data_IF_923633322370
#
_entry.id   IF_923633322370
#
_cell.length_a   1.000
_cell.length_b   1.000
_cell.length_c   1.000
_cell.angle_alpha   90.00
_cell.angle_beta   90.00
_cell.angle_gamma   90.00
#
_symmetry.space_group_name_H-M   'P 1'
#
loop_
_entity.id
_entity.type
_entity.pdbx_description
1 polymer ?
#
# COMPACT_ATOMS: atom_id res chain seq x y z
N UNK A 1 -6.52 -11.42 29.98
CA UNK A 1 -7.87 -11.27 29.83
C UNK A 1 -7.75 -11.86 28.03
N UNK A 2 -8.33 -12.55 27.35
CA UNK A 2 -8.20 -13.17 26.09
C UNK A 2 -9.50 -11.78 25.62
N UNK A 3 -8.91 -11.87 24.27
CA UNK A 3 -9.72 -10.98 23.13
C UNK A 3 -11.02 -12.11 22.91
N UNK A 4 -12.28 -10.80 22.61
CA UNK A 4 -13.31 -11.63 22.11
C UNK A 4 -13.97 -10.50 20.90
N UNK A 5 -14.80 -11.18 20.18
CA UNK A 5 -15.12 -10.28 18.90
C UNK A 5 -15.84 -8.97 19.54
N UNK A 6 -16.30 -9.31 20.83
CA UNK A 6 -17.70 -8.07 21.54
C UNK A 6 -17.13 -7.02 22.48
N UNK A 7 -15.79 -7.32 22.12
CA UNK A 7 -15.02 -6.11 23.08
C UNK A 7 -14.41 -5.13 22.69
N UNK A 8 -14.80 -4.15 23.35
CA UNK A 8 -14.86 -2.55 22.72
C UNK A 8 -13.53 -2.59 22.12
N UNK A 9 -12.30 -2.71 22.22
CA UNK A 9 -10.94 -3.21 22.26
C UNK A 9 -10.90 -3.53 20.62
N UNK A 10 -12.01 -4.37 19.73
CA UNK A 10 -11.99 -4.72 18.55
C UNK A 10 -12.81 -4.16 17.62
N UNK A 11 -11.33 -4.08 16.38
CA UNK A 11 -11.68 -2.86 15.47
C UNK A 11 -13.51 -2.56 15.12
N UNK A 12 -13.57 -1.73 14.72
CA UNK A 12 -15.28 -1.68 14.04
C UNK A 12 -14.68 -2.15 12.39
N UNK A 13 -15.05 -2.84 12.05
CA UNK A 13 -14.82 -3.28 10.48
C UNK A 13 -16.46 -3.14 10.22
N UNK A 14 -16.72 -2.94 9.01
CA UNK A 14 -17.80 -2.50 8.20
C UNK A 14 -18.19 -3.80 7.61
N UNK A 15 -17.61 -4.81 7.35
CA UNK A 15 -17.54 -6.42 7.08
C UNK A 15 -17.47 -7.54 8.17
N UNK A 16 -17.39 -7.39 9.51
CA UNK A 16 -17.34 -8.25 10.72
C UNK A 16 -17.07 -9.73 10.08
N UNK A 17 -17.69 -10.48 9.49
CA UNK A 17 -17.97 -11.86 8.91
C UNK A 17 -16.87 -12.25 8.05
N UNK A 18 -16.43 -11.20 7.29
CA UNK A 18 -15.32 -11.54 5.97
C UNK A 18 -13.72 -11.30 6.87
N UNK A 19 -13.70 -10.53 8.04
CA UNK A 19 -12.55 -10.22 8.52
C UNK A 19 -11.93 -11.37 9.09
N UNK A 20 -10.77 -12.02 8.60
CA UNK A 20 -9.54 -12.78 9.29
C UNK A 20 -9.36 -12.30 10.76
N UNK A 21 -10.36 -12.21 11.87
CA UNK A 21 -9.84 -11.52 12.83
C UNK A 21 -9.24 -13.48 14.05
N UNK A 22 -7.90 -13.16 14.34
CA UNK A 22 -7.47 -14.29 15.33
C UNK A 22 -8.12 -13.90 16.71
N UNK A 23 -8.88 -14.66 17.04
CA UNK A 23 -10.13 -14.93 18.53
C UNK A 23 -8.64 -15.72 19.43
N UNK A 24 -8.20 -14.99 20.42
CA UNK A 24 -7.44 -16.31 21.78
C UNK A 24 -6.50 -15.45 22.09
N UNK A 25 -5.79 -14.07 21.46
CA UNK A 25 -4.86 -13.52 21.77
C UNK A 25 -5.52 -12.67 22.94
N UNK A 26 -4.25 -12.25 23.62
CA UNK A 26 -4.14 -11.46 24.69
C UNK A 26 -4.32 -10.35 24.14
N UNK A 27 -5.17 -9.29 24.90
CA UNK A 27 -5.68 -7.76 24.63
C UNK A 27 -4.00 -6.75 24.12
N UNK A 28 -2.72 -6.95 24.90
CA UNK A 28 -1.83 -7.10 24.55
C UNK A 28 -1.18 -6.95 23.21
N UNK A 29 -1.15 -8.53 22.89
CA UNK A 29 -0.58 -9.29 21.81
C UNK A 29 -1.52 -8.38 20.56
N UNK A 30 -2.85 -8.42 20.85
CA UNK A 30 -3.74 -8.11 20.17
C UNK A 30 -3.34 -6.62 19.28
N UNK A 31 -2.76 -5.83 20.69
CA UNK A 31 -3.00 -4.41 20.31
C UNK A 31 -1.39 -4.36 19.68
N UNK A 32 -0.52 -5.04 20.03
CA UNK A 32 1.29 -5.18 19.40
C UNK A 32 0.66 -5.99 17.61
N UNK A 33 -0.04 -6.26 17.60
CA UNK A 33 -0.51 -7.20 16.11
C UNK A 33 -1.26 -6.03 15.25
N UNK A 34 -2.13 -5.01 16.08
CA UNK A 34 -2.61 -3.40 14.99
C UNK A 34 -1.86 -2.73 15.03
N UNK A 35 -0.68 -2.95 15.47
CA UNK A 35 -0.16 -1.42 15.58
C UNK A 35 0.90 -1.86 14.21
N UNK A 36 1.57 -2.94 14.24
CA UNK A 36 2.79 -3.64 13.17
C UNK A 36 2.00 -4.15 11.79
N UNK A 37 0.89 -4.29 11.41
CA UNK A 37 -0.46 -3.85 10.55
C UNK A 37 -0.18 -2.52 10.37
N UNK A 38 -0.75 -1.60 10.91
CA UNK A 38 -0.94 -0.28 10.68
C UNK A 38 0.23 0.27 9.84
N UNK A 39 2.11 0.08 10.70
CA UNK A 39 2.71 0.31 9.88
C UNK A 39 3.03 -0.22 8.87
N UNK A 40 3.19 -1.58 8.94
CA UNK A 40 2.72 -2.29 7.21
C UNK A 40 2.16 -1.73 6.43
N UNK A 41 1.03 -1.29 6.27
CA UNK A 41 -0.27 -0.36 5.36
C UNK A 41 0.39 1.15 5.55
N UNK A 42 1.18 1.53 6.16
CA UNK A 42 1.30 2.99 5.97
C UNK A 42 2.13 3.02 4.97
N UNK A 43 3.01 1.92 4.59
CA UNK A 43 4.02 2.72 3.89
C UNK A 43 3.44 2.74 2.64
N UNK A 44 2.14 2.77 2.38
CA UNK A 44 1.43 2.40 0.53
C UNK A 44 1.95 3.94 0.32
N UNK A 45 2.14 4.93 1.21
CA UNK A 45 2.30 5.95 0.06
C UNK A 45 3.46 6.66 -0.40
N UNK A 46 4.75 5.93 0.19
CA UNK A 46 5.89 5.81 -0.75
C UNK A 46 6.14 5.47 -1.57
N UNK A 47 5.44 3.95 -1.61
CA UNK A 47 5.30 3.23 -2.64
C UNK A 47 4.99 3.67 -4.24
N UNK A 48 3.35 4.74 -3.42
CA UNK A 48 2.66 4.55 -4.92
C UNK A 48 3.54 6.34 -4.99
N UNK A 49 4.52 7.26 -4.35
CA UNK A 49 4.76 8.39 -5.10
C UNK A 49 5.93 8.13 -5.58
N UNK A 50 6.67 6.82 -5.35
CA UNK A 50 7.76 5.78 -6.49
C UNK A 50 7.56 5.34 -7.37
N UNK A 51 6.21 5.21 -7.60
CA UNK A 51 5.81 4.55 -8.90
C UNK A 51 5.59 5.29 -9.53
N UNK A 52 4.70 6.59 -9.37
CA UNK A 52 4.39 8.39 -9.96
C UNK A 52 5.87 8.23 -10.69
N UNK A 53 6.42 8.80 -10.07
CA UNK A 53 8.07 8.78 -10.03
C UNK A 53 8.59 8.81 -11.18
N UNK A 54 8.45 6.92 -11.00
CA UNK A 54 9.46 6.05 -11.97
C UNK A 54 8.66 6.15 -13.44
N UNK A 55 7.10 6.03 -13.66
CA UNK A 55 6.34 6.26 -14.68
C UNK A 55 6.56 7.91 -15.32
N UNK A 56 6.17 8.79 -14.76
CA UNK A 56 7.26 10.29 -14.96
C UNK A 56 8.17 10.23 -16.45
N UNK A 57 9.35 9.78 -15.38
CA UNK A 57 10.74 9.77 -15.87
C UNK A 57 10.59 8.48 -17.42
N UNK A 58 9.76 7.25 -17.14
CA UNK A 58 9.97 6.59 -18.27
C UNK A 58 8.90 7.04 -19.39
N UNK A 59 8.06 7.91 -19.26
CA UNK A 59 7.21 8.76 -20.46
C UNK A 59 7.87 9.57 -20.67
N UNK A 60 8.78 10.82 -20.03
CA UNK A 60 9.50 11.67 -20.88
C UNK A 60 10.52 10.85 -21.66
N UNK A 61 11.42 10.34 -20.96
CA UNK A 61 11.76 9.44 -21.96
C UNK A 61 11.80 9.11 -23.41
N UNK A 62 10.19 8.10 -23.47
CA UNK A 62 9.66 8.30 -24.45
C UNK A 62 9.46 8.98 -25.42
N UNK A 63 9.22 10.24 -24.77
CA UNK A 63 8.59 11.37 -25.55
C UNK A 63 9.82 11.82 -26.27
N UNK A 64 11.18 12.29 -25.69
CA UNK A 64 12.53 12.08 -25.87
C UNK A 64 12.64 11.64 -27.12
N UNK A 65 13.15 10.31 -26.93
CA UNK A 65 12.82 9.73 -28.28
C UNK A 65 11.52 9.71 -29.51
N UNK A 66 10.99 10.02 -28.92
CA UNK A 66 9.95 10.61 -30.73
C UNK A 66 10.06 11.60 -31.32
N UNK A 67 10.26 12.60 -30.29
CA UNK A 67 11.15 14.02 -30.80
C UNK A 67 12.13 13.97 -31.35
N UNK A 68 13.69 13.05 -31.35
CA UNK A 68 14.50 12.98 -31.64
C UNK A 68 14.60 12.08 -32.75
N UNK A 69 13.59 11.29 -32.90
CA UNK A 69 12.97 10.75 -34.31
C UNK A 69 12.92 11.71 -35.64
N UNK A 70 11.40 12.35 -34.69
CA UNK A 70 10.69 13.27 -35.53
C UNK A 70 11.91 15.12 -36.09
N UNK A 71 12.71 15.18 -35.35
CA UNK A 71 13.55 15.74 -36.04
C UNK A 71 15.06 15.18 -36.43
N UNK A 72 14.95 14.04 -36.62
CA UNK A 72 15.81 13.75 -37.65
C UNK A 72 15.44 12.29 -38.22
N UNK A 73 14.39 12.09 -38.93
CA UNK A 73 14.05 11.13 -39.20
C UNK A 73 15.14 9.65 -40.83
N UNK A 74 16.33 10.04 -40.91
CA UNK A 74 17.13 9.51 -41.54
C UNK A 74 18.45 8.73 -40.75
N UNK A 75 18.56 8.80 -39.64
CA UNK A 75 19.49 8.12 -39.00
C UNK A 75 19.35 6.54 -38.31
N UNK A 76 18.59 6.02 -39.63
CA UNK A 76 18.65 4.89 -39.82
C UNK A 76 19.09 3.83 -41.25
#
# INVERSE_FOLDING_TARGET
MTTRRTDSAFPVSYNRDTDSLVEGLTKREYFAIMLMQGYTNSNIKFEDDYQKARLAVAEADALIDILAYEANPKAL
#
